data_IF_794723650169
#
_entry.id   IF_794723650169
#
_cell.length_a   1.000
_cell.length_b   1.000
_cell.length_c   1.000
_cell.angle_alpha   90.00
_cell.angle_beta   90.00
_cell.angle_gamma   90.00
#
_symmetry.space_group_name_H-M   'P 1'
#
loop_
_entity.id
_entity.type
_entity.pdbx_description
1 polymer ?
#
# COMPACT_ATOMS: atom_id res chain seq x y z
N UNK A 1 51.33 34.73 48.42
CA UNK A 1 51.36 34.09 46.81
C UNK A 1 50.31 32.87 47.12
N UNK A 2 48.93 33.09 46.42
CA UNK A 2 48.35 32.07 46.21
C UNK A 2 47.76 31.20 44.69
N UNK A 3 48.28 30.16 44.91
CA UNK A 3 48.24 30.01 43.70
C UNK A 3 46.59 29.22 43.65
N UNK A 4 45.85 29.69 42.21
CA UNK A 4 44.58 29.21 41.96
C UNK A 4 45.01 28.32 41.41
N UNK A 5 44.24 26.84 41.88
CA UNK A 5 43.80 25.82 41.03
C UNK A 5 43.17 25.81 39.77
N UNK A 6 43.27 25.58 38.40
CA UNK A 6 41.95 25.96 37.67
C UNK A 6 41.13 24.17 37.87
N UNK A 7 40.40 23.73 38.07
CA UNK A 7 39.63 22.59 38.22
C UNK A 7 39.36 22.39 36.70
N UNK A 8 40.12 21.80 35.59
CA UNK A 8 39.03 21.29 34.60
C UNK A 8 37.88 20.58 34.53
N UNK A 9 36.86 20.78 34.73
CA UNK A 9 35.45 19.69 34.49
C UNK A 9 36.00 19.23 32.88
N UNK A 10 36.19 18.06 32.71
CA UNK A 10 36.15 16.79 31.78
C UNK A 10 34.42 17.01 31.92
N UNK A 11 33.65 17.49 30.50
CA UNK A 11 32.91 16.92 29.98
C UNK A 11 32.62 15.73 29.17
N UNK A 12 32.35 14.48 29.91
CA UNK A 12 32.10 13.23 29.52
C UNK A 12 30.91 13.40 28.49
N UNK A 13 31.09 13.78 27.36
CA UNK A 13 29.86 13.36 26.65
C UNK A 13 29.55 11.99 25.95
N UNK A 14 28.62 11.32 26.72
CA UNK A 14 28.08 9.78 26.33
C UNK A 14 27.73 10.07 24.71
N UNK A 15 28.01 9.71 23.79
CA UNK A 15 27.99 9.21 22.97
C UNK A 15 26.66 8.09 22.73
N UNK A 16 25.51 8.59 23.05
CA UNK A 16 24.71 6.87 22.73
C UNK A 16 25.00 6.60 21.89
N UNK A 17 24.70 5.42 21.47
CA UNK A 17 24.83 4.55 19.63
C UNK A 17 23.49 4.69 19.68
N UNK A 18 22.56 5.36 19.10
CA UNK A 18 21.38 5.98 18.47
C UNK A 18 21.27 4.50 17.64
N UNK A 19 20.91 3.36 18.15
CA UNK A 19 19.96 1.99 17.47
C UNK A 19 19.02 2.54 16.51
N UNK A 20 19.36 3.06 15.46
CA UNK A 20 18.30 3.18 14.25
C UNK A 20 17.93 1.51 14.25
N UNK A 21 16.45 0.91 14.85
CA UNK A 21 16.11 0.18 14.02
C UNK A 21 15.58 0.16 12.20
N UNK A 22 17.07 -0.86 11.58
CA UNK A 22 17.01 -0.38 10.42
C UNK A 22 15.94 -0.47 10.05
N UNK A 23 15.41 0.03 9.15
CA UNK A 23 14.05 -0.18 7.88
C UNK A 23 13.47 -1.71 7.67
N UNK A 24 12.92 -2.44 8.22
CA UNK A 24 12.68 -3.60 7.56
C UNK A 24 11.75 -3.66 6.28
N UNK A 25 11.82 -2.52 5.52
CA UNK A 25 11.01 -2.26 4.68
C UNK A 25 12.03 -2.21 3.44
N UNK A 26 10.93 -2.89 2.27
CA UNK A 26 12.06 -3.24 1.15
C UNK A 26 11.30 -2.55 -0.26
N UNK A 27 11.80 -1.64 -1.25
CA UNK A 27 10.73 -1.79 -2.37
C UNK A 27 10.19 -2.44 -2.98
N UNK A 28 9.06 -2.90 -2.78
CA UNK A 28 8.11 -3.49 -4.02
C UNK A 28 7.31 -3.80 -2.25
N UNK A 29 7.77 -4.08 -1.34
CA UNK A 29 6.70 -4.56 0.01
C UNK A 29 5.16 -3.54 -0.35
N UNK A 30 4.39 -4.66 0.01
CA UNK A 30 2.96 -3.94 -0.26
C UNK A 30 2.68 -4.30 1.34
N UNK A 31 1.66 -2.64 1.17
CA UNK A 31 1.19 -2.41 3.10
C UNK A 31 -0.31 -2.47 2.72
N UNK A 32 -0.84 -2.75 3.83
CA UNK A 32 -2.39 -2.84 3.94
C UNK A 32 -2.58 -1.67 4.88
N UNK A 33 -4.20 -1.08 4.97
CA UNK A 33 -4.93 -0.84 6.40
C UNK A 33 -6.30 -1.10 6.04
N UNK A 34 -6.92 -0.48 6.94
CA UNK A 34 -8.44 -0.15 7.06
C UNK A 34 -8.32 1.31 7.18
N UNK A 35 -8.74 2.00 5.66
CA UNK A 35 -8.80 3.23 5.17
C UNK A 35 -10.21 4.09 6.52
N UNK A 36 -9.88 5.49 6.73
CA UNK A 36 -11.29 6.44 7.43
C UNK A 36 -11.47 6.53 5.87
N UNK A 37 -11.60 6.42 5.03
CA UNK A 37 -12.40 6.95 3.70
C UNK A 37 -14.04 6.77 4.14
N UNK A 38 -14.71 7.48 3.14
CA UNK A 38 -16.44 6.72 3.09
C UNK A 38 -17.00 5.34 2.13
N UNK A 39 -15.60 4.96 1.24
CA UNK A 39 -15.61 3.64 0.73
C UNK A 39 -15.38 2.64 1.95
N UNK A 40 -14.40 2.66 2.54
CA UNK A 40 -13.82 1.84 3.62
C UNK A 40 -14.52 0.85 3.66
N UNK A 41 -15.97 1.12 4.38
CA UNK A 41 -16.85 -0.05 5.30
C UNK A 41 -17.37 -0.70 3.84
N UNK A 42 -17.58 -0.40 2.78
CA UNK A 42 -18.12 -0.85 1.56
C UNK A 42 -17.31 -2.24 1.15
N UNK A 43 -15.82 -1.66 1.02
CA UNK A 43 -14.90 -2.42 0.37
C UNK A 43 -15.27 -4.09 1.28
N UNK A 44 -15.04 -3.34 2.83
CA UNK A 44 -14.50 -4.34 4.07
C UNK A 44 -16.07 -5.45 3.89
N UNK A 45 -17.19 -4.95 3.61
CA UNK A 45 -18.17 -5.45 3.56
C UNK A 45 -18.37 -6.58 2.50
N UNK A 46 -17.97 -5.87 1.29
CA UNK A 46 -18.04 -6.97 -0.23
C UNK A 46 -16.95 -8.05 0.22
N UNK A 47 -15.27 -7.51 0.79
CA UNK A 47 -14.65 -8.88 1.04
C UNK A 47 -14.58 -9.27 2.27
N UNK A 48 -15.24 -9.28 2.92
CA UNK A 48 -15.44 -9.90 4.40
C UNK A 48 -14.14 -9.61 5.49
N UNK A 49 -13.09 -8.64 4.87
CA UNK A 49 -11.94 -8.11 5.25
C UNK A 49 -11.58 -6.78 6.11
N UNK A 50 -11.13 -6.46 6.76
CA UNK A 50 -10.52 -4.95 7.25
C UNK A 50 -9.77 -4.62 6.36
N UNK A 51 -9.03 -4.94 5.44
CA UNK A 51 -8.36 -4.06 4.59
C UNK A 51 -8.93 -3.77 3.39
N UNK A 52 -9.47 -2.05 3.55
CA UNK A 52 -9.93 -1.54 2.79
C UNK A 52 -9.18 -0.50 1.86
N UNK A 53 -7.71 -0.53 1.91
CA UNK A 53 -6.39 0.20 1.03
C UNK A 53 -5.68 -0.24 1.57
N UNK A 54 -4.39 0.00 0.26
CA UNK A 54 -3.38 -0.87 0.27
C UNK A 54 -2.30 0.28 -0.75
N UNK A 55 -0.97 0.09 -0.58
CA UNK A 55 -0.18 0.66 -1.80
C UNK A 55 1.28 0.15 -1.92
N UNK A 56 2.16 0.50 -2.71
CA UNK A 56 3.23 -0.29 -2.54
C UNK A 56 4.35 0.71 -1.94
N UNK A 57 5.28 0.05 -1.06
CA UNK A 57 6.27 0.62 -0.07
C UNK A 57 7.72 0.96 -1.45
N UNK A 58 8.19 2.23 -1.54
CA UNK A 58 9.00 2.51 -2.28
C UNK A 58 10.52 3.24 -1.41
N UNK A 59 11.76 2.84 -1.74
CA UNK A 59 12.82 3.36 -0.56
C UNK A 59 13.14 4.24 -1.80
N UNK A 60 13.33 5.53 -1.33
CA UNK A 60 13.96 7.31 -2.09
C UNK A 60 14.88 7.76 -1.32
N UNK A 61 15.82 7.89 -1.26
CA UNK A 61 16.95 8.43 -0.53
C UNK A 61 16.98 7.73 1.02
N UNK A 62 16.58 6.82 1.35
CA UNK A 62 16.36 6.17 2.57
C UNK A 62 15.59 6.14 3.55
N UNK A 63 14.60 6.81 2.56
CA UNK A 63 13.11 7.22 3.66
C UNK A 63 11.67 6.36 2.64
N UNK A 64 10.91 5.34 3.36
CA UNK A 64 10.39 5.07 2.70
C UNK A 64 9.35 5.79 2.82
N UNK A 65 8.24 5.43 1.41
CA UNK A 65 7.27 6.02 0.69
C UNK A 65 5.93 5.21 0.39
N UNK A 66 4.73 5.92 0.06
CA UNK A 66 4.40 4.42 -0.55
C UNK A 66 3.71 4.77 -1.64
N UNK A 67 3.45 4.47 -2.54
CA UNK A 67 3.23 4.67 -4.31
C UNK A 67 1.88 4.19 -4.27
N UNK A 68 0.47 4.46 -4.32
CA UNK A 68 -0.87 4.64 -3.99
C UNK A 68 -1.66 5.04 -4.83
N UNK A 69 -2.80 4.25 -5.43
CA UNK A 69 -3.83 5.12 -6.10
C UNK A 69 -4.65 5.48 -5.28
N UNK A 70 -4.75 6.78 -5.43
CA UNK A 70 -5.92 7.80 -5.02
C UNK A 70 -6.18 9.18 -5.54
N UNK A 71 -7.08 9.57 -5.44
CA UNK A 71 -7.04 10.95 -6.52
C UNK A 71 -6.17 12.41 -6.26
N UNK A 72 -4.88 11.77 -7.23
CA UNK A 72 -4.61 11.29 -8.10
C UNK A 72 -3.43 10.12 -7.86
N UNK A 73 -3.47 8.98 -8.28
CA UNK A 73 -2.04 8.57 -7.87
C UNK A 73 -0.82 9.36 -8.04
N UNK A 74 -0.11 8.84 -6.70
CA UNK A 74 1.15 9.55 -6.33
C UNK A 74 1.69 9.11 -5.22
N UNK A 75 2.91 9.25 -5.01
CA UNK A 75 3.66 9.46 -3.39
C UNK A 75 3.05 9.71 -2.02
N UNK A 76 2.78 9.17 -0.85
CA UNK A 76 2.75 9.54 0.13
C UNK A 76 3.85 9.09 1.12
N UNK A 77 4.63 9.92 2.03
CA UNK A 77 5.25 9.38 2.87
C UNK A 77 4.89 8.57 3.88
N UNK A 78 5.82 7.32 4.54
CA UNK A 78 5.04 6.14 4.73
C UNK A 78 4.25 6.37 6.22
N UNK A 79 4.96 7.37 7.42
CA UNK A 79 4.29 7.90 8.23
C UNK A 79 2.23 8.84 7.74
N UNK A 80 2.54 9.51 7.15
CA UNK A 80 1.45 10.39 6.71
C UNK A 80 0.27 9.44 6.25
N UNK A 81 0.46 7.70 5.43
CA UNK A 81 -0.19 6.82 4.70
C UNK A 81 -0.43 6.47 6.13
N UNK A 82 0.20 5.85 6.76
CA UNK A 82 -0.01 5.13 8.10
C UNK A 82 -1.06 5.87 8.92
N UNK A 83 -1.18 7.50 9.40
CA UNK A 83 -1.77 8.08 9.97
C UNK A 83 -3.41 8.49 9.59
N UNK A 84 -3.32 7.68 8.33
CA UNK A 84 -4.68 7.71 7.60
C UNK A 84 -5.72 6.50 7.76
N UNK A 85 -4.75 5.03 8.41
CA UNK A 85 -5.62 4.14 9.10
C UNK A 85 -6.15 4.18 10.08
N UNK A 86 -7.29 3.77 9.95
CA UNK A 86 -7.97 3.17 11.67
C UNK A 86 -6.79 2.80 12.64
N UNK A 87 -6.61 3.39 13.97
CA UNK A 87 -5.92 3.19 15.17
C UNK A 87 -4.68 2.96 13.90
N UNK A 88 -3.88 3.83 13.15
CA UNK A 88 -2.57 4.17 12.56
C UNK A 88 -2.20 2.06 12.57
N UNK A 89 -3.28 1.80 12.72
CA UNK A 89 -2.91 -0.13 11.92
C UNK A 89 -2.53 -0.52 10.54
N UNK A 90 -1.77 -1.52 10.83
CA UNK A 90 -1.37 -1.16 9.26
C UNK A 90 -0.50 -2.98 8.86
N UNK A 91 -0.40 -3.88 8.18
CA UNK A 91 0.07 -4.70 7.58
C UNK A 91 1.29 -4.61 6.56
N UNK A 92 2.30 -5.74 7.09
CA UNK A 92 2.89 -5.41 5.50
C UNK A 92 3.45 -6.39 4.97
N UNK A 93 3.24 -6.86 3.93
CA UNK A 93 3.64 -8.26 2.96
C UNK A 93 4.85 -8.19 1.95
N UNK A 94 5.60 -9.20 1.76
CA UNK A 94 6.52 -9.11 0.94
C UNK A 94 6.79 -10.24 -0.28
N UNK A 95 6.80 -9.88 -1.27
CA UNK A 95 6.84 -10.94 -2.26
C UNK A 95 7.77 -12.23 -1.76
N UNK A 96 7.14 -13.32 -1.64
CA UNK A 96 8.20 -14.74 -1.12
C UNK A 96 9.82 -15.02 -1.78
N UNK A 97 9.87 -14.77 -2.84
CA UNK A 97 10.96 -14.47 -3.43
C UNK A 97 11.74 -13.05 -3.38
N UNK A 98 13.11 -13.17 -2.91
CA UNK A 98 13.66 -12.05 -3.15
C UNK A 98 13.83 -11.44 -4.09
N UNK A 99 13.06 -9.87 -4.27
CA UNK A 99 13.65 -9.09 -5.46
C UNK A 99 15.21 -8.84 -5.93
N UNK A 100 15.96 -8.65 -6.30
CA UNK A 100 16.80 -7.99 -7.43
C UNK A 100 16.63 -7.24 -7.27
N UNK A 101 17.82 -5.69 -7.07
CA UNK A 101 17.83 -4.67 -7.32
C UNK A 101 17.09 -3.94 -8.44
N UNK A 102 17.94 -4.69 -9.79
CA UNK A 102 17.16 -4.47 -10.79
C UNK A 102 15.84 -4.99 -11.09
N UNK A 103 14.94 -5.55 -10.40
CA UNK A 103 14.12 -6.44 -9.85
C UNK A 103 12.87 -4.93 -9.48
N UNK A 104 13.32 -4.74 -8.67
CA UNK A 104 12.83 -3.41 -7.64
C UNK A 104 12.74 -2.15 -8.67
N UNK A 105 14.00 -2.00 -8.99
CA UNK A 105 14.33 -0.85 -10.29
C UNK A 105 12.90 -0.81 -11.06
N UNK A 106 12.69 -2.02 -11.77
CA UNK A 106 11.47 -2.21 -13.08
C UNK A 106 10.10 -2.41 -12.80
N UNK A 107 10.26 -2.88 -11.33
CA UNK A 107 8.57 -3.05 -10.58
C UNK A 107 8.17 -0.80 -10.33
N UNK A 108 9.40 -0.38 -10.23
CA UNK A 108 9.09 1.16 -9.09
C UNK A 108 8.40 2.12 -10.78
N UNK A 109 9.71 1.70 -11.61
CA UNK A 109 9.28 2.03 -13.05
C UNK A 109 7.99 2.09 -13.60
N UNK A 110 7.53 1.00 -13.74
CA UNK A 110 6.32 0.06 -14.20
C UNK A 110 4.96 1.05 -12.95
N UNK A 111 5.04 0.74 -11.80
CA UNK A 111 4.15 1.75 -11.52
C UNK A 111 4.41 3.11 -11.29
N UNK A 112 5.38 4.09 -11.66
CA UNK A 112 5.13 4.97 -12.01
C UNK A 112 4.92 5.49 -13.09
N UNK A 113 4.79 4.89 -14.27
CA UNK A 113 3.82 4.95 -15.55
C UNK A 113 2.06 5.48 -14.81
N UNK A 114 2.07 5.07 -13.46
CA UNK A 114 0.22 5.29 -13.46
C UNK A 114 0.69 6.44 -12.65
N UNK A 115 1.50 7.46 -12.33
CA UNK A 115 1.49 8.57 -11.57
C UNK A 115 0.71 9.81 -12.21
N UNK A 116 0.13 10.49 -11.49
CA UNK A 116 -1.11 11.49 -11.81
C UNK A 116 -2.33 10.95 -12.88
N UNK A 117 -2.60 9.64 -12.68
CA UNK A 117 -3.37 9.27 -13.00
C UNK A 117 -4.87 9.25 -12.06
N UNK A 118 -6.05 9.58 -12.48
CA UNK A 118 -7.38 9.34 -12.08
C UNK A 118 -7.55 7.87 -11.06
N UNK A 119 -8.23 8.15 -9.92
CA UNK A 119 -8.28 7.02 -9.16
C UNK A 119 -9.83 6.63 -9.83
N UNK A 120 -9.58 5.21 -10.23
CA UNK A 120 -11.00 4.51 -10.89
C UNK A 120 -11.80 3.84 -9.92
N UNK A 121 -13.46 4.75 -9.11
CA UNK A 121 -14.10 4.70 -8.72
C UNK A 121 -14.90 3.82 -9.70
N UNK A 122 -14.92 3.30 -10.87
CA UNK A 122 -15.78 2.18 -11.39
C UNK A 122 -14.88 0.97 -11.04
N UNK A 123 -13.69 0.48 -10.88
CA UNK A 123 -13.73 -0.74 -11.00
C UNK A 123 -13.21 -1.16 -11.83
N UNK A 124 -12.77 -0.39 -12.94
CA UNK A 124 -12.63 -0.86 -14.50
C UNK A 124 -11.19 -1.55 -14.67
N UNK A 125 -11.49 -2.94 -15.50
CA UNK A 125 -9.86 -3.29 -15.62
C UNK A 125 -9.31 -2.52 -16.45
N UNK A 126 -8.82 -1.20 -17.09
CA UNK A 126 -8.47 -0.52 -18.15
C UNK A 126 -6.52 0.35 -17.24
N UNK A 127 -6.55 1.11 -18.18
CA UNK A 127 -4.79 1.59 -18.38
C UNK A 127 -5.59 3.10 -17.87
N UNK A 128 -6.67 3.63 -18.25
CA UNK A 128 -6.82 5.03 -18.14
C UNK A 128 -6.93 5.75 -16.52
N UNK A 129 -7.43 5.27 -15.81
CA UNK A 129 -7.64 5.32 -14.49
C UNK A 129 -7.23 3.62 -13.75
N UNK A 130 -6.98 4.18 -12.44
CA UNK A 130 -6.66 2.76 -11.51
C UNK A 130 -7.29 3.01 -10.17
N UNK A 131 -7.09 1.65 -9.54
CA UNK A 131 -7.29 1.76 -8.06
C UNK A 131 -6.41 1.07 -7.56
N UNK A 132 -6.63 1.15 -5.95
CA UNK A 132 -5.37 0.85 -5.37
C UNK A 132 -4.83 -0.90 -5.28
N UNK A 133 -5.18 -1.74 -5.41
CA UNK A 133 -5.10 -2.84 -5.61
C UNK A 133 -4.37 -3.71 -7.27
N UNK A 134 -5.34 -2.87 -7.89
CA UNK A 134 -5.21 -2.64 -9.65
C UNK A 134 -3.60 -2.29 -9.61
N UNK A 135 -3.03 -0.81 -9.05
CA UNK A 135 -1.77 -0.36 -9.37
C UNK A 135 -0.55 -1.66 -8.85
N UNK A 136 -0.98 -2.14 -7.91
CA UNK A 136 0.31 -2.98 -7.33
C UNK A 136 0.38 -4.50 -7.78
N UNK A 137 -0.94 -5.00 -8.65
CA UNK A 137 -1.62 -6.10 -9.00
C UNK A 137 -0.42 -5.75 -10.57
N UNK A 138 -1.03 -4.85 -11.46
CA UNK A 138 -0.31 -4.48 -12.63
C UNK A 138 1.52 -3.97 -12.33
N UNK A 139 1.61 -3.62 -11.39
CA UNK A 139 3.17 -3.14 -11.33
C UNK A 139 3.78 -4.54 -11.54
N UNK A 140 3.47 -5.22 -10.62
CA UNK A 140 4.46 -7.10 -10.71
C UNK A 140 4.14 -7.50 -11.70
N UNK A 141 2.97 -7.68 -12.09
CA UNK A 141 2.79 -8.57 -13.85
C UNK A 141 3.43 -7.88 -14.64
N UNK A 142 3.04 -6.75 -15.12
CA UNK A 142 4.05 -5.85 -16.23
C UNK A 142 5.19 -5.78 -16.19
N UNK A 143 5.79 -5.39 -14.98
CA UNK A 143 7.00 -5.26 -14.78
C UNK A 143 8.05 -6.58 -14.39
N UNK A 144 7.53 -7.68 -14.28
CA UNK A 144 7.88 -8.99 -13.51
C UNK A 144 7.36 -10.49 -14.09
N UNK A 145 6.75 -10.43 -14.31
CA UNK A 145 5.60 -11.35 -14.87
C UNK A 145 5.36 -12.05 -13.86
N UNK A 146 5.29 -11.46 -12.65
CA UNK A 146 4.50 -11.92 -11.32
C UNK A 146 3.20 -11.72 -11.35
N UNK A 147 2.34 -12.71 -11.52
CA UNK A 147 1.23 -12.46 -10.60
C UNK A 147 0.66 -12.95 -9.46
N UNK A 148 0.76 -11.53 -8.50
CA UNK A 148 0.26 -11.91 -7.46
C UNK A 148 -0.78 -12.72 -6.49
N UNK A 149 -1.98 -12.50 -7.18
CA UNK A 149 -2.82 -13.49 -7.04
C UNK A 149 -3.68 -13.52 -8.46
N UNK A 150 -4.44 -14.60 -8.79
CA UNK A 150 -5.56 -14.36 -9.37
C UNK A 150 -6.10 -13.47 -9.43
N UNK A 151 -7.44 -12.51 -10.56
CA UNK A 151 -8.05 -12.00 -10.30
C UNK A 151 -9.81 -12.86 -10.47
N UNK A 152 -10.46 -11.90 -9.88
CA UNK A 152 -11.86 -12.65 -9.33
C UNK A 152 -12.73 -11.65 -10.29
N UNK A 153 -14.10 -12.34 -10.31
CA UNK A 153 -15.20 -11.16 -11.00
C UNK A 153 -15.81 -10.12 -10.17
N UNK A 154 -16.64 -9.12 -10.67
CA UNK A 154 -17.22 -8.29 -9.91
C UNK A 154 -18.22 -9.69 -8.39
N UNK A 155 -19.08 -10.24 -9.23
CA UNK A 155 -20.14 -11.03 -8.78
C UNK A 155 -19.35 -11.73 -7.87
N UNK A 156 -18.10 -12.23 -7.66
CA UNK A 156 -17.54 -13.29 -6.36
C UNK A 156 -17.57 -12.19 -4.84
N UNK A 157 -17.85 -11.08 -4.67
CA UNK A 157 -17.69 -10.29 -3.73
C UNK A 157 -19.16 -10.71 -3.59
N UNK A 158 -19.53 -10.20 -1.90
CA UNK A 158 -20.36 -10.34 -1.04
C UNK A 158 -21.36 -8.67 -2.00
N UNK A 159 -22.37 -8.63 -2.68
CA UNK A 159 -22.73 -7.46 -3.17
C UNK A 159 -24.45 -7.10 -2.19
N UNK A 160 -24.60 -7.70 -1.16
CA UNK A 160 -25.90 -8.14 -0.69
C UNK A 160 -26.11 -7.17 0.57
N UNK A 161 -25.29 -6.38 1.13
CA UNK A 161 -25.47 -5.73 2.10
C UNK A 161 -25.69 -4.70 1.90
N UNK A 162 -26.16 -3.93 2.43
CA UNK A 162 -27.30 -2.62 2.17
C UNK A 162 -26.25 -1.66 1.62
N UNK A 163 -24.86 -1.29 2.16
CA UNK A 163 -24.14 0.08 1.74
C UNK A 163 -23.64 -0.24 0.59
N UNK A 164 -22.79 -1.94 0.27
CA UNK A 164 -22.88 -2.29 -0.92
C UNK A 164 -23.96 -2.11 -2.23
N UNK A 165 -24.92 -2.30 -1.84
CA UNK A 165 -26.01 -2.13 -3.43
C UNK A 165 -26.04 -0.62 -3.17
N UNK A 166 -26.12 0.36 -2.55
CA UNK A 166 -26.37 1.72 -2.25
C UNK A 166 -25.07 2.53 -3.11
N UNK A 167 -24.13 2.02 -3.07
CA UNK A 167 -22.42 1.94 -3.78
C UNK A 167 -22.57 1.90 -5.10
N UNK A 168 -23.07 0.39 -5.70
CA UNK A 168 -23.36 -0.18 -6.52
C UNK A 168 -24.49 0.49 -7.55
N UNK A 169 -25.62 0.79 -7.08
CA UNK A 169 -26.38 1.28 -7.76
C UNK A 169 -26.05 2.89 -7.82
N UNK A 170 -25.63 3.57 -6.72
CA UNK A 170 -25.09 4.76 -7.26
C UNK A 170 -24.05 5.00 -8.31
N UNK A 171 -23.09 3.88 -8.31
CA UNK A 171 -21.84 3.72 -9.74
C UNK A 171 -22.51 3.65 -11.12
N UNK A 172 -23.13 2.07 -11.20
CA UNK A 172 -23.61 1.72 -12.17
C UNK A 172 -25.17 1.83 -12.91
N UNK A 173 -26.21 2.32 -11.79
CA UNK A 173 -27.19 2.41 -11.88
C UNK A 173 -27.95 0.65 -11.59
N UNK A 174 -28.47 0.47 -12.93
CA UNK A 174 -29.13 -1.04 -13.09
C UNK A 174 -28.56 -2.16 -13.56
N UNK A 175 -27.10 -1.74 -14.30
CA UNK A 175 -26.21 -2.62 -15.35
C UNK A 175 -25.03 -2.33 -14.43
N UNK A 176 -25.01 -3.32 -13.35
CA UNK A 176 -23.77 -3.78 -12.65
C UNK A 176 -22.87 -4.94 -13.36
N UNK A 177 -21.58 -4.63 -13.97
CA UNK A 177 -21.14 -5.27 -14.45
C UNK A 177 -20.25 -6.55 -13.80
N UNK A 178 -21.19 -7.42 -13.32
CA UNK A 178 -20.85 -8.60 -12.18
C UNK A 178 -19.69 -9.43 -13.35
N UNK A 179 -19.60 -9.69 -14.33
CA UNK A 179 -18.63 -10.06 -14.84
C UNK A 179 -16.75 -9.10 -14.92
N UNK A 180 -17.20 -7.87 -14.66
CA UNK A 180 -15.57 -7.01 -14.61
C UNK A 180 -14.36 -7.90 -14.05
N UNK A 181 -13.46 -7.85 -14.55
CA UNK A 181 -11.98 -8.65 -13.41
C UNK A 181 -11.83 -7.15 -12.90
N UNK A 182 -11.38 -7.60 -11.28
CA UNK A 182 -10.88 -6.99 -10.28
C UNK A 182 -10.30 -7.61 -9.57
N UNK A 183 -9.36 -6.95 -8.37
CA UNK A 183 -8.33 -7.52 -7.62
C UNK A 183 -9.11 -6.85 -6.49
N UNK A 184 -8.95 -7.36 -5.41
CA UNK A 184 -9.40 -6.37 -3.78
C UNK A 184 -7.85 -6.74 -3.20
N UNK A 185 -7.78 -5.49 -1.84
CA UNK A 185 -7.05 -5.77 -0.78
C UNK A 185 -6.66 -6.97 0.19
N UNK A 186 -8.09 -7.78 -0.05
CA UNK A 186 -7.97 -9.13 0.84
C UNK A 186 -7.54 -10.12 -0.10
N UNK A 187 -7.83 -10.08 -1.74
CA UNK A 187 -7.35 -11.32 -2.20
C UNK A 187 -5.97 -11.05 -2.13
N UNK A 188 -5.20 -10.33 -2.47
CA UNK A 188 -3.74 -9.57 -2.10
C UNK A 188 -3.08 -9.98 -1.02
N UNK A 189 -4.08 -9.70 -0.15
CA UNK A 189 -3.66 -9.79 1.45
C UNK A 189 -3.50 -11.77 1.70
N UNK A 190 -4.70 -11.89 1.59
CA UNK A 190 -4.29 -13.61 1.22
C UNK A 190 -3.38 -14.73 0.49
N UNK A 191 -2.68 -13.60 -0.25
CA UNK A 191 -1.81 -14.35 -1.58
C UNK A 191 -0.55 -15.27 -1.37
N UNK A 192 -0.80 -16.54 -1.53
CA UNK A 192 0.81 -17.15 -1.05
C UNK A 192 2.36 -17.20 -1.98
N UNK A 193 1.62 -15.73 -2.71
CA UNK A 193 2.59 -15.55 -3.34
C UNK A 193 3.64 -14.35 -2.33
N UNK A 194 3.19 -14.04 -1.19
CA UNK A 194 3.09 -12.97 -0.12
C UNK A 194 3.43 -13.68 1.19
N UNK A 195 4.40 -13.12 1.84
CA UNK A 195 5.31 -13.59 3.61
C UNK A 195 4.59 -12.45 3.95
N UNK A 196 4.38 -12.64 5.30
CA UNK A 196 4.27 -11.16 6.36
C UNK A 196 5.85 -10.88 6.51
N UNK A 197 5.79 -9.58 6.42
CA UNK A 197 6.82 -8.85 6.78
C UNK A 197 6.49 -8.17 8.41
N UNK A 198 5.49 -7.83 8.60
CA UNK A 198 4.41 -7.10 9.69
C UNK A 198 3.51 -7.19 10.00
#
# INVERSE_FOLDING_TARGET
>A
MHLNRLKFLRLLILLYPSFGYATTYQTGDVIFHTSKSAQSLVIQQATHSPYSHMGMIVLKNGQAWVLEAIQPVKYTPLQQWINRGVNQSYSVKRYRTQLTVAQQQKLVQQAETYLNKAYDVYFEWSDNAIYFSELVWKAYKKALAIELAPLDNLSSFDLSHPHVKALMKQRYGQHIPLNEMVIAPSTLFNSKQLIDVR
#
